data_IF_908795107230
#
_entry.id   IF_908795107230
#
_cell.length_a   1.000
_cell.length_b   1.000
_cell.length_c   1.000
_cell.angle_alpha   90.00
_cell.angle_beta   90.00
_cell.angle_gamma   90.00
#
_symmetry.space_group_name_H-M   'P 1'
#
loop_
_entity.id
_entity.type
_entity.pdbx_description
1 polymer ?
#
# COMPACT_ATOMS: atom_id res chain seq x y z
N UNK A 1 19.58 6.36 -16.85
CA UNK A 1 18.68 6.44 -15.61
C UNK A 1 17.34 7.02 -16.43
N UNK A 2 16.76 5.87 -17.09
CA UNK A 2 15.29 6.08 -17.59
C UNK A 2 14.32 6.18 -16.66
N UNK A 3 13.99 7.82 -16.99
CA UNK A 3 12.84 8.28 -15.49
C UNK A 3 11.69 7.10 -16.61
N UNK A 4 11.35 6.67 -15.40
CA UNK A 4 9.59 6.15 -16.11
C UNK A 4 8.42 7.54 -16.08
N UNK A 5 8.41 7.76 -17.43
CA UNK A 5 6.81 8.23 -17.99
C UNK A 5 5.77 7.95 -17.07
N UNK A 6 5.46 7.90 -15.78
CA UNK A 6 3.96 7.56 -15.18
C UNK A 6 2.91 8.53 -15.81
N UNK A 7 2.70 8.37 -16.81
CA UNK A 7 1.54 8.79 -17.67
C UNK A 7 0.17 8.61 -17.41
N UNK A 8 -0.05 9.39 -16.12
CA UNK A 8 -1.10 9.30 -15.32
C UNK A 8 -2.72 9.26 -15.90
N UNK A 9 -3.08 8.66 -17.18
CA UNK A 9 -3.93 9.04 -17.51
C UNK A 9 -5.30 8.52 -17.66
N UNK A 10 -5.41 7.71 -16.24
CA UNK A 10 -6.19 6.73 -15.55
C UNK A 10 -6.32 6.55 -14.48
N UNK A 11 -6.57 7.58 -13.42
CA UNK A 11 -5.82 8.12 -12.74
C UNK A 11 -6.44 6.66 -11.19
N UNK A 12 -7.20 6.08 -11.42
CA UNK A 12 -7.30 5.11 -10.06
C UNK A 12 -6.95 3.85 -10.16
N UNK A 13 -6.62 3.26 -11.26
CA UNK A 13 -5.95 1.78 -12.06
C UNK A 13 -4.56 1.77 -11.36
N UNK A 14 -3.92 2.74 -11.80
CA UNK A 14 -2.65 3.23 -11.33
C UNK A 14 -2.37 3.57 -9.78
N UNK A 15 -3.15 4.13 -9.69
CA UNK A 15 -2.73 4.48 -8.17
C UNK A 15 -3.00 3.27 -6.76
N UNK A 16 -4.02 2.76 -6.69
CA UNK A 16 -3.67 0.98 -6.89
C UNK A 16 -2.57 0.34 -6.68
N UNK A 17 -2.22 0.21 -8.18
CA UNK A 17 -0.80 -0.79 -8.13
C UNK A 17 0.28 0.00 -7.72
N UNK A 18 0.18 1.21 -7.04
CA UNK A 18 1.15 2.26 -6.70
C UNK A 18 1.46 1.91 -5.16
N UNK A 19 -0.71 1.56 -4.91
CA UNK A 19 -0.27 1.52 -3.51
C UNK A 19 -0.22 -0.04 -2.91
N UNK A 20 -0.54 -0.69 -3.99
CA UNK A 20 -0.54 -2.21 -3.77
C UNK A 20 1.20 -2.73 -3.26
N UNK A 21 1.74 -1.81 -5.00
CA UNK A 21 3.45 -2.15 -4.59
C UNK A 21 4.01 -1.77 -3.19
N UNK A 22 3.73 -0.85 -2.79
CA UNK A 22 4.39 0.10 -1.69
C UNK A 22 4.20 -1.16 -0.60
N UNK A 23 2.66 -1.24 -0.58
CA UNK A 23 2.44 -2.08 0.50
C UNK A 23 2.87 -3.62 0.78
N UNK A 24 2.96 -4.50 -0.58
CA UNK A 24 3.90 -5.54 -0.90
C UNK A 24 5.34 -5.51 -0.56
N UNK A 25 6.28 -4.32 -0.64
CA UNK A 25 7.63 -4.03 -0.68
C UNK A 25 7.32 -3.86 1.00
N UNK A 26 6.69 -2.75 1.97
CA UNK A 26 7.05 -2.62 3.39
C UNK A 26 6.43 -4.16 4.09
N UNK A 27 5.75 -5.06 4.17
CA UNK A 27 5.39 -6.65 3.98
C UNK A 27 6.91 -7.26 3.69
N UNK A 28 7.39 -6.95 3.06
CA UNK A 28 7.86 -7.49 3.34
C UNK A 28 9.67 -7.41 3.29
N UNK A 29 10.13 -6.10 4.08
CA UNK A 29 11.19 -5.41 4.69
C UNK A 29 10.54 -5.91 6.15
N UNK A 30 9.26 -5.44 6.46
CA UNK A 30 9.23 -6.51 7.82
C UNK A 30 9.44 -7.61 8.40
N UNK A 31 9.08 -8.65 7.19
CA UNK A 31 9.67 -10.38 7.09
C UNK A 31 11.20 -10.27 7.35
N UNK A 32 12.07 -9.39 6.76
CA UNK A 32 13.42 -9.07 6.44
C UNK A 32 13.93 -8.81 7.79
N UNK A 33 13.45 -7.80 8.36
CA UNK A 33 14.24 -7.37 9.80
C UNK A 33 13.45 -8.44 10.65
N UNK A 34 12.13 -8.78 10.73
CA UNK A 34 12.37 -10.28 11.40
C UNK A 34 13.22 -11.02 11.52
N UNK A 35 13.74 -11.37 10.47
CA UNK A 35 14.26 -13.04 10.04
C UNK A 35 15.79 -12.76 10.52
N UNK A 36 16.43 -11.35 10.34
CA UNK A 36 17.54 -10.94 10.93
C UNK A 36 17.73 -11.06 12.78
N UNK A 37 16.35 -10.65 12.99
CA UNK A 37 16.56 -10.44 14.49
C UNK A 37 16.64 -11.72 15.00
N UNK A 38 16.27 -12.63 14.14
CA UNK A 38 15.81 -14.33 15.09
C UNK A 38 17.64 -14.77 15.04
N UNK A 39 18.59 -14.15 14.45
CA UNK A 39 20.18 -14.13 14.75
C UNK A 39 20.98 -13.15 15.57
N UNK A 40 20.17 -12.49 15.69
CA UNK A 40 20.85 -11.45 16.95
C UNK A 40 21.34 -11.34 18.56
N UNK A 41 22.09 -11.29 18.81
CA UNK A 41 22.38 -11.37 20.48
C UNK A 41 22.78 -10.39 21.25
N UNK A 42 22.90 -9.46 20.40
CA UNK A 42 22.91 -7.94 20.72
C UNK A 42 21.86 -7.74 21.34
N UNK A 43 21.54 -6.77 22.67
CA UNK A 43 20.50 -6.21 22.56
C UNK A 43 19.86 -5.03 22.62
N UNK A 44 21.11 -4.11 21.96
CA UNK A 44 20.66 -2.45 21.64
C UNK A 44 20.28 -2.73 20.50
N UNK A 45 21.01 -3.58 19.68
CA UNK A 45 20.77 -3.83 17.76
C UNK A 45 19.35 -4.32 17.93
N UNK A 46 18.80 -5.58 18.65
CA UNK A 46 17.67 -5.80 18.76
C UNK A 46 16.67 -5.05 18.63
N UNK A 47 16.60 -4.10 19.77
CA UNK A 47 15.15 -3.28 20.50
C UNK A 47 15.56 -2.10 19.30
N UNK A 48 16.52 -1.99 18.84
CA UNK A 48 16.40 -0.84 17.47
C UNK A 48 16.22 -1.34 16.61
N UNK A 49 16.14 -2.68 16.29
CA UNK A 49 15.58 -3.76 15.09
C UNK A 49 13.71 -3.66 15.23
N UNK A 50 13.69 -3.95 16.53
CA UNK A 50 12.20 -4.04 16.80
C UNK A 50 11.36 -2.88 16.94
N UNK A 51 12.04 -1.35 17.05
CA UNK A 51 11.34 -0.22 16.68
C UNK A 51 11.24 -0.09 15.14
N UNK A 52 12.36 -0.29 14.48
CA UNK A 52 11.94 -0.34 12.82
C UNK A 52 10.80 -1.21 12.60
N UNK A 53 10.46 -2.64 12.87
CA UNK A 53 9.53 -3.30 12.26
C UNK A 53 8.50 -2.33 13.21
N UNK A 54 8.25 -1.85 14.22
CA UNK A 54 6.82 -1.04 14.80
C UNK A 54 6.38 -0.12 13.63
N UNK A 55 7.69 0.49 13.30
CA UNK A 55 7.57 1.91 12.48
C UNK A 55 6.88 0.99 11.03
N UNK A 56 7.15 0.07 10.54
CA UNK A 56 7.40 -0.48 9.38
C UNK A 56 5.62 -1.03 9.45
N UNK A 57 5.56 -1.49 10.34
CA UNK A 57 3.43 -1.98 10.84
C UNK A 57 2.95 -1.15 10.83
N UNK A 58 3.15 0.36 11.16
CA UNK A 58 2.15 1.62 11.34
C UNK A 58 2.38 2.09 9.73
N UNK A 59 2.99 2.03 8.65
CA UNK A 59 3.36 2.50 7.30
C UNK A 59 2.58 1.35 6.65
N UNK A 60 2.56 -0.02 7.04
CA UNK A 60 2.33 -0.68 6.51
C UNK A 60 -0.22 -0.64 6.58
N UNK A 61 -0.46 0.10 8.03
CA UNK A 61 -1.76 0.31 7.95
C UNK A 61 -1.78 1.22 7.35
N UNK A 62 -1.40 2.22 7.38
CA UNK A 62 -1.98 3.78 6.61
C UNK A 62 -1.75 3.15 4.89
N UNK A 63 -0.83 2.40 4.12
CA UNK A 63 -1.09 2.09 2.90
C UNK A 63 -2.52 1.61 3.09
N UNK A 64 -3.01 0.07 3.77
CA UNK A 64 -4.11 -0.50 3.72
C UNK A 64 -5.18 0.58 3.90
N UNK A 65 -5.51 1.70 4.96
CA UNK A 65 -6.31 2.19 5.13
C UNK A 65 -6.71 3.57 3.82
N UNK A 66 -5.59 4.04 3.04
CA UNK A 66 -5.57 4.61 1.89
C UNK A 66 -5.72 3.65 0.55
N UNK A 67 -5.89 2.30 0.58
CA UNK A 67 -6.07 1.28 -0.70
C UNK A 67 -7.35 1.30 -0.25
N UNK A 68 -8.08 0.92 1.03
CA UNK A 68 -9.56 0.38 1.15
C UNK A 68 -10.34 2.52 0.89
N UNK A 69 -9.74 3.65 1.57
CA UNK A 69 -10.60 4.48 0.89
C UNK A 69 -10.69 4.80 -0.76
N UNK A 70 -9.91 4.61 -1.06
CA UNK A 70 -9.58 4.06 -2.76
C UNK A 70 -10.76 3.66 -3.49
N UNK A 71 -10.83 2.12 -2.50
CA UNK A 71 -11.75 0.97 -3.07
C UNK A 71 -13.43 1.74 -2.80
N UNK A 72 -13.42 2.62 -1.90
CA UNK A 72 -15.20 2.42 -1.45
C UNK A 72 -15.10 3.92 -2.16
N UNK A 73 -14.83 4.78 -2.78
CA UNK A 73 -14.69 5.87 -3.47
C UNK A 73 -15.08 5.52 -4.95
N UNK A 74 -13.94 4.55 -5.26
CA UNK A 74 -14.37 3.72 -7.15
C UNK A 74 -15.68 3.04 -7.48
N UNK A 75 -15.74 2.32 -5.96
CA UNK A 75 -17.60 1.96 -5.87
C UNK A 75 -18.21 2.39 -6.14
N UNK A 76 -18.38 3.93 -5.49
CA UNK A 76 -19.35 5.01 -5.22
C UNK A 76 -19.37 5.66 -6.52
N UNK A 77 -18.51 5.83 -7.44
CA UNK A 77 -18.31 6.24 -9.06
C UNK A 77 -19.13 5.57 -9.68
N UNK A 78 -18.65 3.84 -9.70
CA UNK A 78 -18.97 3.20 -10.61
C UNK A 78 -20.94 2.83 -10.31
N UNK A 79 -21.46 2.91 -9.03
CA UNK A 79 -22.79 3.36 -8.89
C UNK A 79 -23.73 4.02 -8.95
N UNK A 80 -22.77 5.42 -9.40
CA UNK A 80 -23.41 6.38 -9.86
C UNK A 80 -23.70 6.35 -11.26
N UNK A 81 -22.76 5.95 -12.49
CA UNK A 81 -22.67 5.58 -13.59
C UNK A 81 -23.29 4.77 -14.05
N UNK A 82 -23.66 3.66 -13.28
CA UNK A 82 -24.80 2.39 -13.55
C UNK A 82 -26.36 3.04 -13.40
N UNK A 83 -26.79 4.36 -12.72
CA UNK A 83 -27.66 4.35 -12.32
C UNK A 83 -28.26 5.46 -13.64
N UNK A 84 -27.32 6.26 -13.93
CA UNK A 84 -27.77 7.03 -15.59
C UNK A 84 -27.58 6.31 -16.44
N UNK A 85 -27.05 5.18 -17.14
CA UNK A 85 -26.99 4.67 -18.58
C UNK A 85 -28.84 3.76 -18.32
N UNK A 86 -29.88 4.20 -17.88
CA UNK A 86 -31.03 3.56 -17.44
C UNK A 86 -32.25 4.73 -18.05
N UNK A 87 -31.81 5.60 -18.17
CA UNK A 87 -32.93 6.64 -18.85
C UNK A 87 -33.20 6.69 -20.40
N UNK A 88 -32.05 6.12 -21.56
CA UNK A 88 -32.50 5.92 -22.85
C UNK A 88 -33.64 4.55 -22.93
N UNK A 89 -34.47 4.87 -22.68
CA UNK A 89 -35.80 3.32 -23.31
C UNK A 89 -36.66 3.88 -24.06
#
# INVERSE_FOLDING_TARGET
>A
MTEKDVNCQHACKNTCATLNEALRRETAMVRYYESILDECNMPDVSSFMNELVEEKRIVILRLIQKLNEIHVRSQAIDGITSSFNNIDG
#
